data_IF_559559479803
#
_entry.id   IF_559559479803
#
_cell.length_a   1.000
_cell.length_b   1.000
_cell.length_c   1.000
_cell.angle_alpha   90.00
_cell.angle_beta   90.00
_cell.angle_gamma   90.00
#
_symmetry.space_group_name_H-M   'P 1'
#
loop_
_entity.id
_entity.type
_entity.pdbx_description
1 polymer ?
#
# COMPACT_ATOMS: atom_id res chain seq x y z
N UNK A 1 -25.40 10.64 3.73
CA UNK A 1 -25.02 10.51 4.67
C UNK A 1 -23.81 9.31 4.86
N UNK A 2 -22.73 9.48 4.65
CA UNK A 2 -21.98 8.48 4.94
C UNK A 2 -21.77 7.70 6.08
N UNK A 3 -23.32 6.78 6.30
CA UNK A 3 -23.04 5.57 7.54
C UNK A 3 -21.92 5.15 8.30
N UNK A 4 -21.61 5.34 9.43
CA UNK A 4 -20.33 5.01 9.78
C UNK A 4 -20.26 3.62 10.32
N UNK A 5 -21.24 2.85 10.08
CA UNK A 5 -21.10 1.46 10.15
C UNK A 5 -21.09 -0.02 9.65
N UNK A 6 -20.82 0.70 8.19
CA UNK A 6 -20.69 0.12 6.90
C UNK A 6 -18.81 -0.60 7.06
N UNK A 7 -18.87 -1.65 6.32
CA UNK A 7 -17.72 -2.49 6.13
C UNK A 7 -16.83 -1.78 4.92
N UNK A 8 -15.05 -1.71 4.84
CA UNK A 8 -14.23 -1.25 3.82
C UNK A 8 -14.59 -1.75 2.51
N UNK A 9 -15.14 -2.81 2.31
CA UNK A 9 -15.92 -3.85 1.28
C UNK A 9 -16.73 -3.32 0.45
N UNK A 10 -17.88 -2.91 1.68
CA UNK A 10 -19.41 -2.76 1.27
C UNK A 10 -19.16 -0.96 0.80
N UNK A 11 -18.20 -0.24 1.44
CA UNK A 11 -17.92 1.19 0.94
C UNK A 11 -17.48 0.84 -0.60
N UNK A 12 -16.36 0.10 -0.47
CA UNK A 12 -15.75 0.25 -2.15
C UNK A 12 -16.62 -0.48 -3.54
N UNK A 13 -17.69 -0.87 -2.86
CA UNK A 13 -19.10 -1.79 -3.83
C UNK A 13 -19.94 -0.78 -3.83
N UNK A 14 -20.19 0.13 -2.65
CA UNK A 14 -21.18 1.41 -2.77
C UNK A 14 -20.71 3.19 -4.02
N UNK A 15 -19.19 2.64 -4.04
CA UNK A 15 -18.95 3.21 -5.23
C UNK A 15 -19.19 3.41 -6.42
N UNK A 16 -19.22 2.08 -7.07
CA UNK A 16 -19.21 1.42 -8.27
C UNK A 16 -21.13 1.92 -7.92
N UNK A 17 -21.92 1.64 -7.53
CA UNK A 17 -23.75 1.87 -7.68
C UNK A 17 -23.56 3.39 -7.57
N UNK A 18 -23.02 4.29 -7.09
CA UNK A 18 -23.49 5.60 -6.72
C UNK A 18 -22.34 6.39 -8.14
N UNK A 19 -22.07 5.87 -8.84
CA UNK A 19 -20.87 6.14 -9.67
C UNK A 19 -21.82 6.23 -10.68
N UNK A 20 -22.83 4.88 -11.00
CA UNK A 20 -23.28 4.54 -12.31
C UNK A 20 -24.83 5.22 -12.31
N UNK A 21 -25.02 5.84 -11.00
CA UNK A 21 -26.28 6.66 -10.80
C UNK A 21 -26.41 7.95 -11.78
N UNK A 22 -25.11 8.84 -11.14
CA UNK A 22 -24.64 10.14 -11.99
C UNK A 22 -24.47 9.90 -13.58
N UNK A 23 -24.23 9.03 -13.88
CA UNK A 23 -24.42 9.05 -15.71
C UNK A 23 -23.16 9.83 -15.76
N UNK A 24 -22.05 10.55 -15.47
CA UNK A 24 -20.98 10.99 -15.68
C UNK A 24 -20.17 9.93 -16.77
N UNK A 25 -19.74 10.58 -17.97
CA UNK A 25 -19.44 10.69 -18.71
C UNK A 25 -17.49 11.17 -18.53
N UNK A 26 -17.47 12.13 -18.33
CA UNK A 26 -16.30 12.77 -17.99
C UNK A 26 -15.00 12.54 -17.02
N UNK A 27 -15.34 10.57 -16.75
CA UNK A 27 -14.43 10.62 -15.40
C UNK A 27 -14.40 8.97 -15.60
N UNK A 28 -13.24 8.48 -15.73
CA UNK A 28 -13.10 6.81 -15.70
C UNK A 28 -12.84 6.19 -14.41
N UNK A 29 -14.20 5.73 -13.75
CA UNK A 29 -13.94 4.94 -12.32
C UNK A 29 -13.12 3.84 -12.18
N UNK A 30 -12.79 3.15 -13.16
CA UNK A 30 -11.67 2.08 -13.50
C UNK A 30 -10.05 2.24 -13.15
N UNK A 31 -9.90 3.74 -13.93
CA UNK A 31 -8.59 4.23 -13.60
C UNK A 31 -8.52 5.11 -12.30
N UNK A 32 -9.68 5.75 -11.57
CA UNK A 32 -9.67 5.74 -10.41
C UNK A 32 -9.23 4.95 -9.13
N UNK A 33 -10.44 3.84 -9.63
CA UNK A 33 -9.66 2.32 -8.63
C UNK A 33 -8.51 2.25 -8.48
N UNK A 34 -7.68 1.78 -9.55
CA UNK A 34 -6.42 1.44 -9.77
C UNK A 34 -5.24 2.56 -9.28
N UNK A 35 -5.94 3.80 -9.20
CA UNK A 35 -5.13 5.21 -8.16
C UNK A 35 -5.37 4.71 -7.27
N UNK A 36 -6.27 3.95 -6.54
CA UNK A 36 -6.76 3.95 -5.15
C UNK A 36 -5.73 2.59 -4.66
N UNK A 37 -5.92 2.04 -5.62
CA UNK A 37 -4.36 0.57 -5.09
C UNK A 37 -3.28 0.82 -5.24
N UNK A 38 -2.84 1.58 -6.10
CA UNK A 38 -1.30 1.97 -5.97
C UNK A 38 -1.19 2.93 -5.12
N UNK A 39 -2.38 3.93 -4.37
CA UNK A 39 -2.08 4.30 -3.27
C UNK A 39 -1.92 3.76 -2.16
N UNK A 40 -2.67 2.66 -2.32
CA UNK A 40 -2.51 1.97 -1.13
C UNK A 40 -1.46 1.20 -0.64
N UNK A 41 -1.44 0.08 -2.01
CA UNK A 41 -0.93 -1.23 -2.11
C UNK A 41 0.60 -0.95 -2.97
N UNK A 42 1.03 -0.12 -3.49
CA UNK A 42 2.50 0.37 -4.06
C UNK A 42 3.52 0.42 -2.64
N UNK A 43 4.60 -0.05 -2.70
CA UNK A 43 5.77 -0.36 -1.58
C UNK A 43 6.10 1.50 -1.53
N UNK A 44 5.94 1.99 -0.64
CA UNK A 44 6.67 3.74 -0.56
C UNK A 44 7.78 3.31 -0.30
N UNK A 45 8.67 3.40 -1.20
CA UNK A 45 10.19 3.68 -1.16
C UNK A 45 10.65 4.95 -0.46
N UNK A 46 11.50 4.73 0.60
CA UNK A 46 12.44 5.53 1.37
C UNK A 46 13.55 5.77 -0.01
N UNK A 47 13.03 6.77 -0.34
CA UNK A 47 14.18 7.36 -1.92
C UNK A 47 15.76 7.64 -1.52
N UNK A 48 15.83 8.09 -0.64
CA UNK A 48 16.99 8.92 0.00
C UNK A 48 18.30 7.18 0.11
N UNK A 49 17.77 6.25 0.83
CA UNK A 49 18.24 5.26 0.70
C UNK A 49 19.04 4.62 -0.71
N UNK A 50 18.54 5.06 -1.29
CA UNK A 50 19.03 4.63 -3.22
C UNK A 50 19.56 5.89 -3.92
N UNK A 51 19.77 6.69 -3.13
CA UNK A 51 20.19 8.33 -3.84
C UNK A 51 21.61 8.59 -3.75
N UNK A 52 21.65 8.74 -2.05
CA UNK A 52 22.89 8.72 -1.37
C UNK A 52 23.80 7.63 -1.44
N UNK A 53 25.08 7.25 -2.18
CA UNK A 53 26.13 6.29 -2.42
C UNK A 53 27.04 5.71 -0.80
N UNK A 54 26.72 7.50 0.17
CA UNK A 54 27.30 7.55 1.58
C UNK A 54 26.01 6.89 2.61
N UNK A 55 24.93 6.60 2.35
CA UNK A 55 24.01 5.87 3.29
C UNK A 55 24.56 5.02 4.23
N UNK A 56 24.39 5.18 5.77
CA UNK A 56 24.62 3.85 6.33
C UNK A 56 23.60 3.17 6.36
N UNK A 57 23.52 2.08 5.99
CA UNK A 57 22.66 0.68 6.41
C UNK A 57 22.65 -0.29 7.39
N UNK A 58 21.59 -0.76 7.92
CA UNK A 58 22.23 -1.72 9.33
C UNK A 58 22.62 -2.71 8.82
N UNK A 59 23.35 -3.80 9.09
CA UNK A 59 24.07 -4.74 8.81
C UNK A 59 23.09 -5.96 8.84
N UNK A 60 23.30 -6.75 7.80
CA UNK A 60 22.96 -8.44 7.73
C UNK A 60 23.10 -8.82 9.14
N UNK A 61 22.27 -9.99 10.37
CA UNK A 61 22.51 -10.08 11.05
C UNK A 61 22.32 -9.75 12.56
N UNK A 62 22.48 -7.74 12.57
CA UNK A 62 22.67 -7.28 13.34
C UNK A 62 21.13 -7.72 14.25
N UNK A 63 21.01 -7.34 15.80
CA UNK A 63 20.19 -7.35 16.50
C UNK A 63 19.22 -5.98 16.60
N UNK A 64 17.83 -5.79 16.15
CA UNK A 64 17.56 -5.06 16.53
C UNK A 64 16.97 -3.99 17.51
N UNK A 65 17.66 -2.88 18.24
CA UNK A 65 17.39 -2.61 19.51
C UNK A 65 16.30 -2.40 20.27
N UNK A 66 15.45 -1.91 19.29
CA UNK A 66 13.98 -1.84 19.95
C UNK A 66 13.23 -3.17 20.09
N UNK A 67 13.43 -4.45 19.06
CA UNK A 67 12.68 -5.75 19.05
C UNK A 67 13.50 -7.02 19.95
N UNK A 68 14.93 -6.89 19.75
CA UNK A 68 15.63 -7.49 20.08
C UNK A 68 15.78 -8.79 19.07
N UNK A 69 14.84 -8.58 18.02
CA UNK A 69 15.15 -9.45 16.77
C UNK A 69 16.47 -9.63 15.97
N UNK A 70 16.99 -10.89 15.16
CA UNK A 70 17.71 -10.82 14.56
C UNK A 70 17.19 -10.47 13.05
N UNK A 71 18.28 -9.56 12.45
CA UNK A 71 18.40 -9.21 10.87
C UNK A 71 18.52 -10.23 10.23
N UNK A 72 18.48 -11.30 9.63
CA UNK A 72 18.09 -12.19 9.24
C UNK A 72 17.92 -11.68 7.41
N UNK A 73 18.48 -12.42 6.35
CA UNK A 73 18.10 -12.42 5.03
C UNK A 73 16.19 -13.18 4.82
N UNK A 74 15.66 -12.57 4.05
CA UNK A 74 15.03 -13.35 3.70
C UNK A 74 14.87 -13.80 2.50
N UNK A 75 13.91 -14.97 2.30
CA UNK A 75 13.92 -15.75 1.11
C UNK A 75 12.74 -15.19 0.14
N UNK A 76 13.04 -15.05 -0.69
CA UNK A 76 12.30 -14.32 -1.84
C UNK A 76 10.76 -15.83 -2.59
N UNK A 77 11.32 -16.84 -2.41
CA UNK A 77 10.39 -17.86 -2.99
C UNK A 77 10.13 -18.38 -1.95
N UNK A 78 10.16 -18.27 -0.63
CA UNK A 78 9.56 -18.53 0.44
C UNK A 78 8.31 -17.45 1.14
N UNK A 79 8.02 -16.75 0.06
CA UNK A 79 6.81 -15.44 0.55
C UNK A 79 6.02 -15.69 1.33
N UNK A 80 5.24 -15.98 2.17
CA UNK A 80 3.79 -15.81 2.92
C UNK A 80 3.00 -14.58 2.37
N UNK A 81 2.59 -14.76 0.93
CA UNK A 81 1.50 -14.00 0.58
C UNK A 81 0.09 -14.44 1.20
#
# INVERSE_FOLDING_TARGET
MLETNRSSSDKWLDVDTYYQNLKIQSFDLQDWKKEMIFKTMYPRLDVEVSRQVILLLESPFCVHPGTGSVCIPFDPSNIFL
#
